data_IF_462840708636
#
_entry.id   IF_462840708636
#
_cell.length_a   1.000
_cell.length_b   1.000
_cell.length_c   1.000
_cell.angle_alpha   90.00
_cell.angle_beta   90.00
_cell.angle_gamma   90.00
#
_symmetry.space_group_name_H-M   'P 1'
#
loop_
_entity.id
_entity.type
_entity.pdbx_description
1 polymer ?
#
# COMPACT_ATOMS: atom_id res chain seq x y z
N UNK A 1 -10.53 25.77 3.71
CA UNK A 1 -10.35 24.95 2.17
C UNK A 1 -9.10 23.95 2.69
N UNK A 2 -9.22 22.75 3.12
CA UNK A 2 -8.45 21.92 2.83
C UNK A 2 -8.58 20.93 1.55
N UNK A 3 -9.43 20.98 0.27
CA UNK A 3 -9.34 20.31 -0.47
C UNK A 3 -8.62 20.52 -1.82
N UNK A 4 -8.05 21.46 -1.91
CA UNK A 4 -7.13 22.59 -2.96
C UNK A 4 -5.43 21.96 -2.65
N UNK A 5 -4.98 20.74 -2.64
CA UNK A 5 -3.97 20.20 -3.58
C UNK A 5 -3.61 18.96 -3.65
N UNK A 6 -4.94 18.35 -3.61
CA UNK A 6 -4.91 16.54 -4.22
C UNK A 6 -4.52 16.71 -5.52
N UNK A 7 -3.38 17.03 -6.41
CA UNK A 7 -2.81 16.33 -7.43
C UNK A 7 -3.17 15.13 -7.50
N UNK A 8 -3.67 14.59 -8.43
CA UNK A 8 -4.42 13.37 -8.13
C UNK A 8 -3.11 11.69 -8.25
N UNK A 9 -2.98 11.34 -7.39
CA UNK A 9 -1.28 10.56 -7.17
C UNK A 9 -1.66 9.46 -8.09
N UNK A 10 -0.83 9.78 -9.12
CA UNK A 10 -0.90 8.96 -10.23
C UNK A 10 0.69 7.98 -9.95
N UNK A 11 0.26 6.81 -10.06
CA UNK A 11 1.56 5.77 -10.14
C UNK A 11 2.41 6.02 -11.07
N UNK A 12 2.24 7.28 -12.22
CA UNK A 12 3.28 7.75 -13.19
C UNK A 12 3.99 8.50 -12.62
N UNK A 13 3.99 9.21 -11.24
CA UNK A 13 4.47 10.14 -10.45
C UNK A 13 5.92 9.46 -9.88
N UNK A 14 5.09 8.18 -9.40
CA UNK A 14 6.04 7.18 -8.74
C UNK A 14 7.07 6.13 -9.68
N UNK A 15 6.97 6.58 -10.45
CA UNK A 15 7.78 5.18 -11.77
C UNK A 15 9.17 5.42 -11.35
N UNK A 16 10.00 6.23 -10.92
CA UNK A 16 11.47 6.10 -10.44
C UNK A 16 11.48 5.05 -9.45
N UNK A 17 10.61 5.28 -8.39
CA UNK A 17 10.46 4.36 -6.90
C UNK A 17 9.90 3.04 -7.45
N UNK A 18 9.16 2.95 -8.28
CA UNK A 18 8.70 1.35 -8.81
C UNK A 18 9.53 0.58 -9.30
N UNK A 19 10.26 1.59 -10.61
CA UNK A 19 11.32 1.04 -11.35
C UNK A 19 12.54 0.63 -10.32
N UNK A 20 13.29 1.34 -9.44
CA UNK A 20 14.18 1.14 -8.52
C UNK A 20 13.48 -0.13 -7.33
N UNK A 21 12.48 -0.13 -6.86
CA UNK A 21 12.16 -1.49 -6.67
C UNK A 21 12.04 -2.66 -6.98
N UNK A 22 11.63 -2.53 -7.85
CA UNK A 22 11.71 -3.93 -8.81
C UNK A 22 13.22 -4.29 -9.09
N UNK A 23 13.95 -3.03 -9.47
CA UNK A 23 15.88 -3.69 -9.60
C UNK A 23 16.45 -4.14 -8.79
N UNK A 24 15.86 -3.61 -7.91
CA UNK A 24 16.55 -4.36 -6.08
C UNK A 24 16.13 -6.04 -6.35
N UNK A 25 15.23 -6.47 -6.73
CA UNK A 25 15.07 -7.46 -6.35
C UNK A 25 15.38 -8.84 -7.81
N UNK A 26 15.59 -9.78 -6.86
CA UNK A 26 16.16 -11.18 -7.89
C UNK A 26 15.23 -11.67 -8.38
N UNK A 27 14.70 -12.50 -9.20
CA UNK A 27 14.19 -13.16 -10.12
C UNK A 27 12.84 -14.10 -9.24
N UNK A 28 13.50 -14.77 -7.76
CA UNK A 28 13.21 -15.68 -7.08
C UNK A 28 11.97 -14.30 -6.23
N UNK A 29 12.74 -13.11 -6.23
CA UNK A 29 12.01 -12.57 -5.06
C UNK A 29 10.78 -12.04 -5.84
N UNK A 30 10.78 -11.68 -6.93
CA UNK A 30 9.76 -10.97 -7.97
C UNK A 30 8.96 -11.99 -8.16
N UNK A 31 9.35 -13.80 -8.51
CA UNK A 31 7.97 -14.56 -8.67
C UNK A 31 7.45 -14.73 -6.83
N UNK A 32 8.17 -14.37 -5.88
CA UNK A 32 7.53 -14.47 -4.85
C UNK A 32 6.18 -13.31 -4.60
N UNK A 33 6.30 -12.00 -5.37
CA UNK A 33 5.38 -10.93 -5.18
C UNK A 33 3.85 -11.84 -5.78
N UNK A 34 2.66 -11.13 -5.01
CA UNK A 34 1.32 -11.50 -5.55
C UNK A 34 0.99 -10.90 -6.95
N UNK A 35 0.06 -11.86 -7.64
CA UNK A 35 -0.16 -12.17 -9.20
C UNK A 35 1.04 -12.59 -9.95
N UNK A 36 2.64 -12.73 -9.33
CA UNK A 36 3.16 -12.99 -10.42
C UNK A 36 3.06 -14.61 -10.50
N UNK A 37 3.33 -15.52 -11.59
CA UNK A 37 3.35 -17.01 -12.15
C UNK A 37 3.86 -17.09 -13.80
N UNK A 38 4.09 -18.10 -13.66
CA UNK A 38 4.90 -18.57 -14.99
C UNK A 38 5.51 -18.35 -15.74
N UNK A 39 6.37 -17.51 -15.03
CA UNK A 39 7.74 -16.95 -16.16
C UNK A 39 7.88 -15.14 -16.14
N UNK A 40 6.41 -14.85 -15.78
CA UNK A 40 6.86 -13.81 -15.64
C UNK A 40 7.29 -12.50 -14.73
N UNK A 41 8.11 -13.16 -13.76
CA UNK A 41 9.17 -12.38 -12.87
C UNK A 41 10.28 -12.59 -14.39
N UNK A 42 10.72 -13.01 -15.21
CA UNK A 42 11.78 -13.05 -16.11
C UNK A 42 11.45 -11.94 -16.89
N UNK A 43 10.19 -11.15 -17.57
CA UNK A 43 9.75 -10.67 -18.40
C UNK A 43 9.96 -9.27 -17.62
N UNK A 44 9.44 -9.46 -16.44
CA UNK A 44 9.36 -8.32 -15.56
C UNK A 44 10.87 -7.57 -14.98
N UNK A 45 12.08 -8.61 -14.78
CA UNK A 45 13.64 -8.51 -15.11
C UNK A 45 13.89 -7.85 -15.62
N UNK A 46 13.61 -8.01 -17.21
CA UNK A 46 14.13 -7.66 -18.42
C UNK A 46 13.64 -6.47 -18.98
N UNK A 47 12.23 -5.91 -18.95
CA UNK A 47 11.67 -4.71 -18.99
C UNK A 47 12.01 -3.95 -17.76
N UNK A 48 12.53 -4.16 -16.84
CA UNK A 48 13.29 -3.33 -15.65
C UNK A 48 14.43 -2.51 -15.86
N UNK A 49 15.04 -3.32 -16.88
CA UNK A 49 16.39 -3.08 -16.99
C UNK A 49 16.33 -2.00 -18.40
N UNK A 50 15.18 -2.20 -19.30
CA UNK A 50 15.37 -1.42 -20.36
C UNK A 50 14.09 0.24 -20.62
N UNK A 51 13.69 0.22 -19.49
CA UNK A 51 12.29 1.15 -19.20
C UNK A 51 12.59 1.86 -18.34
N UNK A 52 12.32 3.50 -18.71
CA UNK A 52 12.86 4.64 -17.61
C UNK A 52 11.19 5.10 -16.79
N UNK A 53 10.74 4.58 -17.42
CA UNK A 53 9.46 5.32 -16.81
C UNK A 53 8.21 4.19 -16.53
N UNK A 54 7.18 4.61 -16.29
CA UNK A 54 5.98 3.51 -15.25
C UNK A 54 5.19 2.71 -16.38
N UNK A 55 4.84 3.78 -17.44
CA UNK A 55 4.62 3.36 -18.40
C UNK A 55 5.12 2.72 -19.84
N UNK A 56 6.13 3.05 -19.79
CA UNK A 56 7.21 2.48 -20.67
C UNK A 56 7.30 0.63 -20.04
N UNK A 57 7.36 0.83 -18.92
CA UNK A 57 7.70 -0.90 -18.04
C UNK A 57 6.37 -1.46 -18.26
N UNK A 58 5.23 -0.82 -18.06
CA UNK A 58 4.05 -1.67 -17.95
C UNK A 58 3.69 -2.36 -19.54
N UNK A 59 4.01 -1.29 -20.30
CA UNK A 59 4.03 -1.68 -21.98
C UNK A 59 4.85 -3.01 -22.28
N UNK A 60 6.42 -2.85 -21.70
CA UNK A 60 7.49 -4.02 -22.05
C UNK A 60 6.65 -5.17 -21.34
N UNK A 61 6.31 -5.10 -20.52
CA UNK A 61 5.52 -6.45 -19.74
C UNK A 61 4.05 -6.63 -19.95
N UNK A 62 3.33 -5.70 -21.10
CA UNK A 62 2.21 -6.72 -21.40
C UNK A 62 2.07 -7.48 -22.35
N UNK A 63 1.00 -8.23 -22.33
CA UNK A 63 0.93 -9.31 -23.13
C UNK A 63 -0.58 -9.67 -23.40
N UNK A 64 -0.48 -10.23 -24.33
CA UNK A 64 -2.71 -10.85 -24.40
C UNK A 64 -2.18 -11.59 -22.75
N UNK A 65 -1.43 -12.35 -22.06
CA UNK A 65 -1.80 -13.10 -20.88
C UNK A 65 -1.52 -12.43 -19.99
N UNK A 66 -1.24 -11.22 -20.08
CA UNK A 66 -0.93 -10.37 -18.75
C UNK A 66 -1.91 -8.71 -19.06
N UNK A 67 -2.59 -8.75 -18.63
CA UNK A 67 -3.47 -7.34 -18.36
C UNK A 67 -2.60 -6.07 -17.92
N UNK A 68 -2.99 -4.97 -18.08
CA UNK A 68 -1.88 -3.96 -17.43
C UNK A 68 -2.53 -3.77 -16.20
N UNK A 69 -3.90 -3.99 -15.31
CA UNK A 69 -3.89 -3.57 -14.19
C UNK A 69 -3.29 -4.61 -13.16
N UNK A 70 -3.17 -6.19 -13.78
CA UNK A 70 -2.36 -6.94 -13.35
C UNK A 70 -0.55 -6.32 -13.07
N UNK A 71 0.49 -6.24 -13.97
CA UNK A 71 1.08 -5.93 -14.36
C UNK A 71 1.47 -4.43 -13.01
N UNK A 72 0.35 -3.85 -12.50
CA UNK A 72 0.38 -2.46 -12.00
C UNK A 72 0.13 -3.19 -10.85
N UNK A 73 -0.62 -3.78 -10.31
CA UNK A 73 -0.71 -4.55 -8.96
C UNK A 73 0.79 -5.16 -8.29
N UNK A 74 1.20 -5.83 -9.38
CA UNK A 74 2.42 -6.12 -9.07
C UNK A 74 3.70 -5.39 -8.83
N UNK A 75 3.67 -4.00 -9.54
CA UNK A 75 4.74 -2.84 -9.49
C UNK A 75 4.08 -2.16 -8.05
N UNK A 76 3.19 -2.23 -7.58
CA UNK A 76 2.97 -1.58 -6.25
C UNK A 76 3.11 -2.79 -4.97
N UNK A 77 2.52 -3.80 -5.54
CA UNK A 77 3.62 -5.00 -4.39
C UNK A 77 5.12 -4.75 -4.24
N UNK A 78 5.74 -4.64 -5.32
CA UNK A 78 7.22 -4.46 -4.93
C UNK A 78 7.80 -3.49 -4.17
N UNK A 79 6.94 -2.13 -4.99
CA UNK A 79 6.97 -0.54 -3.96
C UNK A 79 6.96 -1.04 -2.82
N UNK A 80 6.16 -1.75 -2.19
CA UNK A 80 5.39 -1.85 -0.64
C UNK A 80 5.86 -3.00 0.03
N UNK A 81 6.89 -3.54 -1.00
CA UNK A 81 7.61 -5.19 -0.62
C UNK A 81 6.35 -5.55 0.32
N UNK A 82 5.04 -5.94 -0.12
CA UNK A 82 3.82 -7.01 0.00
C UNK A 82 4.53 -8.22 -1.31
N UNK A 83 4.47 -9.86 -0.27
CA UNK A 83 4.75 -10.88 -0.94
C UNK A 83 3.55 -11.82 -0.78
N UNK A 84 3.48 -12.84 -1.08
CA UNK A 84 2.91 -13.99 -1.02
C UNK A 84 2.89 -14.51 0.27
N UNK A 85 3.55 -14.14 0.55
CA UNK A 85 3.51 -15.06 2.55
C UNK A 85 2.97 -13.93 3.20
N UNK A 86 3.09 -12.24 2.77
CA UNK A 86 2.31 -11.47 3.16
C UNK A 86 0.89 -11.71 3.36
N UNK A 87 0.37 -12.61 2.59
CA UNK A 87 -0.85 -12.23 1.81
C UNK A 87 -1.75 -13.29 2.54
N UNK A 88 -0.72 -14.40 2.95
CA UNK A 88 -1.37 -15.39 3.51
C UNK A 88 -0.91 -15.53 4.96
N UNK A 89 -0.33 -14.52 5.58
CA UNK A 89 -0.47 -14.02 7.17
C UNK A 89 -1.69 -13.56 7.23
N UNK A 90 -2.20 -12.66 6.50
CA UNK A 90 -3.18 -11.52 6.61
C UNK A 90 -4.34 -11.90 5.84
N UNK A 91 -4.93 -13.10 5.96
CA UNK A 91 -5.81 -13.60 4.96
C UNK A 91 -7.86 -12.69 5.48
N UNK A 92 -7.41 -11.98 6.94
CA UNK A 92 -8.63 -11.39 7.26
C UNK A 92 -8.01 -10.00 7.60
N UNK A 93 -9.03 -9.45 8.17
CA UNK A 93 -8.49 -7.88 8.71
C UNK A 93 -8.44 -8.52 10.05
N UNK A 94 -7.45 -7.36 10.32
CA UNK A 94 -6.88 -7.80 12.34
C UNK A 94 -7.26 -6.57 12.90
N UNK A 95 -7.77 -5.40 11.90
CA UNK A 95 -8.05 -4.09 12.75
C UNK A 95 -9.08 -3.07 11.91
N UNK A 96 -9.77 -2.21 12.60
CA UNK A 96 -10.37 -1.43 12.13
C UNK A 96 -9.83 -0.18 11.83
N UNK A 97 -9.45 0.36 11.61
CA UNK A 97 -9.35 1.67 11.23
C UNK A 97 -9.90 2.83 11.39
N UNK A 98 -9.89 3.70 12.10
CA UNK A 98 -10.95 4.82 11.74
C UNK A 98 -10.18 6.22 11.41
N UNK A 99 -10.60 6.52 9.85
CA UNK A 99 -9.95 7.91 9.41
C UNK A 99 -10.60 8.85 9.92
N UNK A 100 -11.88 8.95 9.87
CA UNK A 100 -12.70 10.17 10.42
C UNK A 100 -14.17 9.53 11.06
N UNK A 101 -14.39 11.23 11.24
CA UNK A 101 -16.15 10.61 11.70
C UNK A 101 -16.99 12.49 11.86
N UNK A 102 -18.17 11.89 11.79
CA UNK A 102 -19.17 13.41 11.82
C UNK A 102 -18.87 13.36 13.32
N UNK A 103 -19.05 14.68 13.47
CA UNK A 103 -19.03 15.60 14.92
C UNK A 103 -19.94 15.00 15.86
N UNK A 104 -21.38 14.06 15.54
CA UNK A 104 -22.86 14.12 15.98
C UNK A 104 -22.02 12.47 16.49
N UNK A 105 -21.67 11.75 15.73
CA UNK A 105 -20.72 10.26 15.95
C UNK A 105 -20.01 9.83 16.86
N UNK A 106 -19.42 10.88 17.00
CA UNK A 106 -18.28 10.16 18.02
C UNK A 106 -18.57 9.85 19.37
N UNK A 107 -19.72 9.74 19.73
CA UNK A 107 -20.09 8.84 20.91
C UNK A 107 -20.34 7.33 20.65
N UNK A 108 -20.38 7.13 19.41
CA UNK A 108 -20.80 6.11 18.81
C UNK A 108 -18.98 5.03 18.58
N UNK A 109 -17.90 6.05 18.26
CA UNK A 109 -16.91 5.45 18.21
C UNK A 109 -15.99 5.04 19.27
N UNK A 110 -16.75 5.55 20.48
CA UNK A 110 -16.55 5.04 21.93
C UNK A 110 -17.28 3.74 22.57
N UNK A 111 -18.61 3.53 21.58
CA UNK A 111 -19.25 2.28 21.84
C UNK A 111 -18.68 0.76 21.04
N UNK A 112 -18.06 1.19 19.72
CA UNK A 112 -17.37 0.56 18.99
C UNK A 112 -16.32 -0.16 19.48
N UNK A 113 -15.68 0.98 20.34
CA UNK A 113 -14.37 0.11 20.77
C UNK A 113 -14.62 -0.73 21.73
N UNK A 114 -15.51 -0.78 22.25
CA UNK A 114 -16.00 -1.84 23.46
C UNK A 114 -16.48 -2.95 22.58
N UNK A 115 -17.13 -2.70 22.16
CA UNK A 115 -18.32 -3.88 21.38
C UNK A 115 -17.58 -4.55 20.53
N UNK A 116 -16.83 -4.15 19.59
CA UNK A 116 -16.24 -4.35 17.92
C UNK A 116 -15.54 -5.70 18.45
N UNK A 117 -15.39 -6.68 17.62
CA UNK A 117 -14.49 -7.93 17.38
C UNK A 117 -13.43 -7.85 17.02
N UNK A 118 -12.97 -6.66 16.99
CA UNK A 118 -11.39 -6.20 16.20
C UNK A 118 -11.06 -5.20 16.42
N UNK A 119 -9.98 -4.81 16.91
CA UNK A 119 -9.27 -3.46 17.54
C UNK A 119 -9.15 -2.47 16.78
N UNK A 120 -10.22 -1.27 17.24
CA UNK A 120 -10.30 -0.11 16.56
C UNK A 120 -9.09 0.85 16.95
N UNK A 121 -8.55 1.55 15.26
CA UNK A 121 -7.01 2.27 15.91
C UNK A 121 -7.80 3.61 14.95
N UNK A 122 -7.80 4.65 16.05
CA UNK A 122 -8.02 6.25 15.74
C UNK A 122 -6.46 7.36 15.70
N UNK A 123 -5.82 6.58 16.93
CA UNK A 123 -4.55 7.14 17.38
C UNK A 123 -3.55 6.07 17.32
N UNK A 124 -2.28 7.07 17.86
CA UNK A 124 -0.68 6.39 18.55
C UNK A 124 -1.47 5.00 19.68
N UNK A 125 -2.29 5.74 20.74
CA UNK A 125 -2.14 5.03 21.82
C UNK A 125 -3.09 3.33 21.11
N UNK A 126 -3.61 3.53 20.22
CA UNK A 126 -4.60 2.29 20.19
C UNK A 126 -3.85 1.16 18.85
N UNK A 127 -2.86 2.44 18.34
CA UNK A 127 -1.66 1.00 17.62
C UNK A 127 -1.41 0.18 18.27
N UNK A 128 -0.25 1.27 19.48
CA UNK A 128 0.35 0.75 20.06
C UNK A 128 -0.26 -0.30 21.19
N UNK A 129 -1.66 -0.76 21.15
CA UNK A 129 -2.42 -1.86 22.05
C UNK A 129 -2.56 -3.00 21.10
N UNK A 130 -2.11 -2.65 19.82
CA UNK A 130 -2.14 -4.06 18.40
C UNK A 130 -1.38 -5.01 19.02
N UNK A 131 -1.48 -6.31 18.61
CA UNK A 131 -1.16 -7.64 17.88
C UNK A 131 -0.21 -7.77 17.04
N UNK A 132 1.12 -8.19 17.62
CA UNK A 132 2.12 -7.99 16.56
C UNK A 132 1.89 -8.13 15.23
N UNK A 133 1.08 -9.31 14.99
CA UNK A 133 0.60 -9.50 13.37
C UNK A 133 -0.18 -8.26 13.29
N UNK A 134 -1.46 -7.54 13.88
CA UNK A 134 -2.51 -6.71 13.48
C UNK A 134 -0.95 -5.39 13.01
N UNK A 135 0.13 -4.89 13.94
CA UNK A 135 0.67 -4.26 13.75
C UNK A 135 1.96 -3.92 12.59
N UNK A 136 1.83 -5.66 11.98
CA UNK A 136 2.97 -5.83 11.06
C UNK A 136 2.37 -5.39 9.41
N UNK A 137 1.11 -5.44 10.06
CA UNK A 137 0.07 -5.06 8.69
C UNK A 137 -0.26 -4.09 8.60
N UNK A 138 -0.58 -3.11 9.85
CA UNK A 138 -0.43 -1.91 10.19
C UNK A 138 0.39 -0.67 9.50
N UNK A 139 1.87 -1.67 9.84
CA UNK A 139 3.19 -1.09 9.42
C UNK A 139 3.37 -1.22 7.98
N UNK A 140 2.40 -1.87 6.89
CA UNK A 140 2.46 -1.90 5.93
C UNK A 140 1.44 -0.77 4.98
N UNK A 141 0.33 -0.29 5.71
CA UNK A 141 -0.71 0.88 6.02
C UNK A 141 0.15 2.21 5.83
N UNK A 142 0.86 2.26 6.82
CA UNK A 142 2.10 3.46 7.00
C UNK A 142 2.88 3.44 5.96
N UNK A 143 3.77 2.15 5.81
CA UNK A 143 4.68 2.40 4.59
C UNK A 143 4.05 3.11 3.26
N UNK A 144 3.01 2.61 2.89
CA UNK A 144 2.36 2.90 1.76
C UNK A 144 1.52 4.42 1.59
N UNK A 145 1.36 4.83 3.06
CA UNK A 145 0.90 6.33 2.94
C UNK A 145 2.18 6.93 2.83
N UNK A 146 3.88 6.54 3.59
CA UNK A 146 4.75 7.44 3.31
C UNK A 146 4.94 7.13 1.89
N UNK A 147 5.32 6.46 1.07
CA UNK A 147 5.67 6.23 -0.12
C UNK A 147 4.90 7.17 -1.15
N UNK A 148 3.05 6.84 -0.92
CA UNK A 148 2.36 8.31 -1.48
C UNK A 148 2.91 9.47 -1.35
N UNK A 149 3.40 9.66 -0.30
CA UNK A 149 3.71 11.03 -0.07
C UNK A 149 5.30 11.84 -0.37
N UNK A 150 5.93 10.44 -1.05
CA UNK A 150 7.23 11.11 -2.00
C UNK A 150 7.25 12.09 -2.97
N UNK A 151 6.24 12.65 -3.33
CA UNK A 151 6.00 13.50 -4.32
C UNK A 151 5.06 14.90 -3.56
N UNK A 152 4.95 15.06 -2.19
CA UNK A 152 4.56 15.83 -1.76
C UNK A 152 4.67 16.39 -0.44
N UNK A 153 4.35 16.82 0.35
CA UNK A 153 4.39 17.14 1.80
C UNK A 153 4.34 15.85 2.86
N UNK A 154 5.38 15.37 3.24
CA UNK A 154 5.42 14.38 4.02
C UNK A 154 4.68 14.99 5.68
N UNK A 155 3.66 13.90 5.85
CA UNK A 155 3.10 14.40 7.27
C UNK A 155 2.89 12.54 7.81
N UNK A 156 3.89 12.10 9.00
CA UNK A 156 3.69 11.14 9.60
C UNK A 156 2.21 10.90 10.01
N UNK A 157 2.09 9.51 10.01
CA UNK A 157 0.66 8.80 10.00
C UNK A 157 -0.04 9.26 11.21
N UNK A 158 0.72 9.29 12.69
CA UNK A 158 0.14 9.75 13.63
C UNK A 158 0.18 11.10 14.19
N UNK A 159 0.69 12.12 12.98
CA UNK A 159 0.26 13.68 13.12
C UNK A 159 -0.60 13.68 12.37
N UNK A 160 -1.37 13.19 11.57
CA UNK A 160 -2.87 13.68 10.58
C UNK A 160 -3.65 14.07 11.92
N UNK A 161 -4.36 14.92 11.73
CA UNK A 161 -5.12 15.07 12.13
C UNK A 161 -6.69 13.92 12.31
N UNK A 162 -7.09 13.82 13.25
CA UNK A 162 -8.49 12.73 12.93
C UNK A 162 -9.56 13.66 12.15
N UNK A 163 -10.46 13.69 11.45
CA UNK A 163 -11.17 13.97 10.29
C UNK A 163 -12.07 14.59 11.35
N UNK A 164 -12.75 15.23 11.48
CA UNK A 164 -14.38 15.75 11.93
C UNK A 164 -14.73 16.52 10.97
N UNK A 165 -16.07 16.18 10.87
CA UNK A 165 -16.82 16.86 9.64
C UNK A 165 -18.16 16.99 10.50
#
# INVERSE_FOLDING_TARGET
>A
SAVADLSVMNIESLSQAAIYALRRLNPSDIAALPDVAEGLENAICSACRESSGFAELTMNIKSKRYTLSRIRRICINALLGITKSDYARHLLPEYIRVLGARREALPLIGEMAEKASLPLVACRADYDKLSESAKAAFDKDIFAAETAQLNGKAISEFKRKFIIV
#
